data_IF_032279132009
#
_entry.id   IF_032279132009
#
_cell.length_a   1.000
_cell.length_b   1.000
_cell.length_c   1.000
_cell.angle_alpha   90.00
_cell.angle_beta   90.00
_cell.angle_gamma   90.00
#
_symmetry.space_group_name_H-M   'P 1'
#
loop_
_entity.id
_entity.type
_entity.pdbx_description
1 polymer ?
#
# COMPACT_ATOMS: atom_id res chain seq x y z
N UNK A 1 10.91 -15.71 14.95
CA UNK A 1 9.76 -15.55 14.85
C UNK A 1 9.10 -13.61 14.79
N UNK A 2 10.27 -13.13 14.07
CA UNK A 2 10.27 -12.07 13.81
C UNK A 2 8.91 -11.21 12.01
N UNK A 3 9.29 -12.60 11.05
CA UNK A 3 8.76 -12.47 9.92
C UNK A 3 7.23 -12.27 10.09
N UNK A 4 6.22 -13.14 11.05
CA UNK A 4 4.94 -13.40 11.22
C UNK A 4 4.02 -12.01 11.37
N UNK A 5 4.82 -11.13 12.55
CA UNK A 5 4.45 -9.68 13.02
C UNK A 5 4.26 -9.08 12.06
N UNK A 6 5.64 -8.73 10.98
CA UNK A 6 5.87 -8.02 10.19
C UNK A 6 4.78 -7.86 9.14
N UNK A 7 4.43 -9.35 8.83
CA UNK A 7 3.75 -9.65 7.71
C UNK A 7 2.03 -9.20 8.18
N UNK A 8 1.91 -9.07 9.73
CA UNK A 8 0.38 -8.77 10.22
C UNK A 8 0.22 -7.18 10.14
N UNK A 9 1.17 -6.96 10.74
CA UNK A 9 1.43 -5.16 11.04
C UNK A 9 0.99 -4.46 9.18
N UNK A 10 2.45 -5.77 8.25
CA UNK A 10 2.20 -4.51 6.49
C UNK A 10 0.72 -5.08 5.98
N UNK A 11 -0.27 -6.29 6.58
CA UNK A 11 -1.20 -6.51 5.84
C UNK A 11 -2.04 -5.35 6.56
N UNK A 12 -2.23 -5.12 8.17
CA UNK A 12 -2.85 -3.63 8.50
C UNK A 12 -2.79 -2.48 7.78
N UNK A 13 -1.31 -2.01 7.66
CA UNK A 13 -1.10 -0.58 6.39
C UNK A 13 -1.65 -0.55 5.24
N UNK A 14 -1.98 -2.49 4.31
CA UNK A 14 -2.02 -2.19 2.91
C UNK A 14 -3.64 -2.07 3.20
N UNK A 15 -4.28 -2.54 3.72
CA UNK A 15 -6.07 -2.47 4.70
C UNK A 15 -6.33 -0.96 5.03
N UNK A 16 -5.49 -0.46 5.89
CA UNK A 16 -5.84 1.15 6.01
C UNK A 16 -5.55 2.07 4.39
N UNK A 17 -4.98 1.75 3.58
CA UNK A 17 -4.81 2.20 2.33
C UNK A 17 -5.45 1.49 1.43
N UNK A 18 -6.70 0.70 1.68
CA UNK A 18 -7.32 0.01 0.53
C UNK A 18 -8.10 1.55 -0.16
N UNK A 19 -7.81 0.67 -1.95
CA UNK A 19 -8.87 1.87 -2.44
C UNK A 19 -8.19 3.50 -2.39
N UNK A 20 -7.15 3.56 -2.02
CA UNK A 20 -6.02 4.77 -2.22
C UNK A 20 -4.44 4.60 -3.16
N UNK A 21 -4.27 5.34 -3.32
CA UNK A 21 -3.08 5.33 -4.48
C UNK A 21 -1.54 5.91 -3.67
N UNK A 22 -1.52 4.47 -4.06
CA UNK A 22 0.33 4.20 -2.95
C UNK A 22 1.57 3.95 -3.98
N UNK A 23 2.49 4.00 -3.31
CA UNK A 23 3.69 3.65 -3.69
C UNK A 23 4.38 2.46 -2.93
N UNK A 24 4.73 1.45 -3.24
CA UNK A 24 4.74 -0.13 -2.83
C UNK A 24 6.45 0.03 -3.31
N UNK A 25 7.51 -0.36 -1.93
CA UNK A 25 8.45 -0.67 -2.49
C UNK A 25 8.40 -2.67 -1.88
N UNK A 26 9.52 -3.31 -2.65
CA UNK A 26 9.86 -4.03 -2.74
C UNK A 26 11.19 -4.66 -2.56
N UNK A 27 11.53 -5.67 -2.08
CA UNK A 27 12.83 -5.90 -0.86
C UNK A 27 13.57 -6.67 -1.84
N UNK A 28 13.26 -7.83 -3.60
CA UNK A 28 14.58 -8.57 -4.32
C UNK A 28 15.14 -7.54 -4.46
N UNK A 29 16.52 -8.02 -4.89
CA UNK A 29 17.46 -7.68 -5.51
C UNK A 29 17.80 -6.17 -5.37
N UNK A 30 16.84 -5.61 -6.35
CA UNK A 30 17.20 -4.14 -6.89
C UNK A 30 15.77 -3.87 -6.04
N UNK A 31 15.58 -2.09 -5.68
CA UNK A 31 14.73 -2.01 -5.08
C UNK A 31 13.64 -1.32 -5.93
N UNK A 32 12.62 -2.34 -6.78
CA UNK A 32 11.81 -2.65 -7.28
C UNK A 32 10.65 -1.53 -6.59
N UNK A 33 10.36 0.25 -6.81
CA UNK A 33 9.04 0.15 -6.56
C UNK A 33 8.26 0.56 -7.36
N UNK A 34 6.76 0.28 -6.89
CA UNK A 34 5.83 0.17 -7.47
C UNK A 34 4.89 1.50 -7.52
N UNK A 35 5.05 2.33 -8.33
CA UNK A 35 4.64 3.78 -8.14
C UNK A 35 3.06 3.97 -8.38
N UNK A 36 2.71 4.91 -8.06
CA UNK A 36 0.57 4.95 -8.26
C UNK A 36 -0.11 3.95 -8.52
N UNK A 37 0.31 2.99 -7.39
CA UNK A 37 -0.83 1.84 -7.73
C UNK A 37 -2.39 2.23 -6.31
N UNK A 38 -2.85 1.54 -6.91
CA UNK A 38 -4.19 1.31 -6.46
C UNK A 38 -4.38 -0.08 -5.53
N UNK A 39 -4.69 -0.34 -4.27
CA UNK A 39 -5.36 -1.52 -3.75
C UNK A 39 -6.66 -1.97 -4.09
N UNK A 40 -6.44 -2.61 -4.60
CA UNK A 40 -8.03 -3.26 -4.83
C UNK A 40 -8.33 -4.58 -3.67
N UNK A 41 -7.66 -5.21 -3.65
CA UNK A 41 -7.53 -6.30 -2.57
C UNK A 41 -6.66 -6.95 -1.65
N UNK A 42 -6.76 -6.98 -0.60
CA UNK A 42 -5.65 -7.78 0.47
C UNK A 42 -6.32 -8.67 1.03
N UNK A 43 -5.13 -9.80 1.01
CA UNK A 43 -5.52 -11.36 1.07
C UNK A 43 -4.64 -12.09 2.53
N UNK A 44 -4.65 -12.76 2.38
CA UNK A 44 -3.55 -13.21 3.98
C UNK A 44 -2.19 -13.28 3.51
N UNK A 45 -1.63 -13.61 2.42
CA UNK A 45 -0.66 -13.61 2.22
C UNK A 45 -0.32 -12.61 0.23
N UNK A 46 -1.54 -11.65 -0.10
CA UNK A 46 -0.97 -11.54 -1.34
C UNK A 46 -1.99 -9.89 -1.24
N UNK A 47 -1.85 -9.15 -1.50
CA UNK A 47 -2.17 -8.13 -2.02
C UNK A 47 -2.17 -8.18 -3.62
N UNK A 48 -3.46 -7.56 -3.92
CA UNK A 48 -3.51 -7.03 -5.56
C UNK A 48 -3.96 -6.00 -5.63
N UNK A 49 -2.84 -4.95 -6.35
CA UNK A 49 -3.03 -3.77 -7.23
C UNK A 49 -3.14 -3.64 -8.53
N UNK A 50 -3.64 -2.38 -8.83
CA UNK A 50 -3.67 -2.23 -10.28
C UNK A 50 -3.00 -0.49 -10.23
N UNK A 51 -2.18 -0.64 -11.49
CA UNK A 51 -1.75 0.77 -12.27
C UNK A 51 -2.94 1.14 -13.29
N UNK A 52 -3.25 2.50 -13.14
CA UNK A 52 -4.06 3.13 -14.03
C UNK A 52 -4.20 2.46 -15.71
N UNK A 53 -5.04 1.52 -16.55
CA UNK A 53 -5.33 0.96 -17.27
C UNK A 53 -4.32 -0.16 -17.70
N UNK A 54 -4.05 -0.53 -16.83
CA UNK A 54 -2.70 -1.80 -16.42
C UNK A 54 -3.54 -2.94 -16.04
N UNK A 55 -3.21 -4.33 -16.26
CA UNK A 55 -3.77 -5.16 -15.69
C UNK A 55 -3.49 -5.31 -14.17
N UNK A 56 -4.14 -5.80 -13.28
CA UNK A 56 -3.76 -5.91 -12.04
C UNK A 56 -2.87 -7.19 -11.36
N UNK A 57 -2.20 -6.47 -10.70
CA UNK A 57 -0.61 -7.42 -10.43
C UNK A 57 -0.58 -7.80 -8.26
N UNK A 58 -0.50 -9.33 -8.38
CA UNK A 58 -0.43 -9.34 -7.12
C UNK A 58 1.18 -10.05 -6.73
N UNK A 59 1.48 -9.45 -5.54
CA UNK A 59 1.87 -9.01 -4.71
C UNK A 59 2.35 -10.20 -3.18
N UNK A 60 2.75 -10.88 -3.22
CA UNK A 60 3.27 -11.09 -1.61
C UNK A 60 3.45 -10.05 -1.20
N UNK A 61 2.85 -9.87 1.02
CA UNK A 61 3.16 -9.23 1.42
C UNK A 61 4.87 -9.36 1.67
N UNK A 62 5.17 -10.48 1.95
CA UNK A 62 6.69 -10.58 2.95
C UNK A 62 7.78 -10.18 1.70
N UNK A 63 7.39 -9.40 0.58
CA UNK A 63 8.52 -8.97 -0.11
C UNK A 63 8.26 -7.69 -0.13
N UNK A 64 7.11 -7.01 0.50
CA UNK A 64 6.74 -5.52 0.59
C UNK A 64 7.33 -4.88 1.87
N UNK A 65 8.29 -3.68 1.43
CA UNK A 65 8.98 -3.26 2.61
C UNK A 65 8.87 -2.28 3.12
N UNK A 66 7.87 -1.46 2.19
CA UNK A 66 6.91 -0.05 2.52
C UNK A 66 5.88 0.44 1.75
N UNK A 67 5.15 1.08 2.50
CA UNK A 67 3.86 1.35 1.39
C UNK A 67 3.69 2.93 1.90
N UNK A 68 4.04 3.65 0.87
CA UNK A 68 3.57 5.12 1.10
C UNK A 68 2.64 5.97 0.23
N UNK A 69 1.64 5.76 0.95
CA UNK A 69 0.35 7.06 0.39
C UNK A 69 1.33 8.08 -0.30
N UNK A 70 0.40 7.99 -1.49
CA UNK A 70 0.30 9.50 -2.53
C UNK A 70 -0.41 10.28 -2.09
N UNK A 71 0.09 11.51 -1.42
CA UNK A 71 -1.14 12.71 -0.74
C UNK A 71 -1.33 13.11 -2.52
N UNK A 72 -2.29 13.01 -3.16
CA UNK A 72 -3.18 14.20 -4.43
C UNK A 72 -2.96 15.85 -3.34
N UNK A 73 -2.61 16.62 -3.93
CA UNK A 73 -3.64 17.90 -3.13
C UNK A 73 -4.71 18.01 -3.38
N UNK A 74 -5.77 16.96 -3.64
CA UNK A 74 -7.03 17.49 -3.21
C UNK A 74 -7.49 16.80 -2.09
N UNK A 75 -6.63 16.24 -0.97
CA UNK A 75 -7.32 16.03 0.70
C UNK A 75 -6.96 16.75 0.98
N UNK A 76 -5.93 18.25 0.84
CA UNK A 76 -5.89 19.15 1.82
C UNK A 76 -7.46 20.17 2.38
N UNK A 77 -8.20 19.98 1.32
CA UNK A 77 -9.36 21.02 1.60
C UNK A 77 -10.53 20.29 2.29
N UNK A 78 -10.56 19.25 2.86
CA UNK A 78 -11.63 18.35 3.89
C UNK A 78 -10.91 18.60 5.23
N UNK A 79 -12.04 19.35 5.87
CA UNK A 79 -11.86 19.53 7.25
C UNK A 79 -12.17 18.35 7.96
N UNK A 80 -10.78 17.23 8.36
CA UNK A 80 -10.82 15.90 8.82
C UNK A 80 -11.12 16.32 10.32
N UNK A 81 -12.17 15.95 11.02
CA UNK A 81 -12.74 16.06 12.15
C UNK A 81 -11.85 14.85 13.50
N UNK A 82 -10.59 14.44 12.98
CA UNK A 82 -9.94 13.88 13.80
C UNK A 82 -8.09 13.63 12.40
N UNK A 83 -7.35 13.64 14.09
CA UNK A 83 -6.12 14.22 13.83
C UNK A 83 -4.66 13.25 13.38
N UNK A 84 -5.19 12.11 12.43
CA UNK A 84 -4.12 11.17 12.67
C UNK A 84 -3.79 10.37 11.20
N UNK A 85 -4.60 11.24 10.17
CA UNK A 85 -4.40 10.36 8.81
C UNK A 85 -3.77 12.01 8.05
N UNK A 86 -2.32 11.41 7.59
CA UNK A 86 -1.61 12.61 6.49
C UNK A 86 -2.86 12.68 5.47
N UNK A 87 -3.31 13.85 4.75
CA UNK A 87 -4.17 13.54 3.95
C UNK A 87 -4.23 12.69 2.71
#
# INVERSE_FOLDING_TARGET
MSRCRHMNNMRRVLRRYRRRRVNITLQHGECRQLRNVKIKRVCKDVVLVKRHHTRCIYIKICCICAVTPICRDECCHHKHRDNNDCC
#
